data_IF_820118351424
#
_entry.id   IF_820118351424
#
_cell.length_a   1.000
_cell.length_b   1.000
_cell.length_c   1.000
_cell.angle_alpha   90.00
_cell.angle_beta   90.00
_cell.angle_gamma   90.00
#
_symmetry.space_group_name_H-M   'P 1'
#
loop_
_entity.id
_entity.type
_entity.pdbx_description
1 polymer ?
#
# COMPACT_ATOMS: atom_id res chain seq x y z
N UNK A 1 -56.77 42.30 2.11
CA UNK A 1 -55.31 40.88 1.99
C UNK A 1 -56.03 40.02 3.69
N UNK A 2 -56.06 38.42 3.32
CA UNK A 2 -55.91 38.17 4.47
C UNK A 2 -54.58 37.62 5.35
N UNK A 3 -54.84 38.12 6.58
CA UNK A 3 -53.89 38.14 7.31
C UNK A 3 -53.06 36.67 7.26
N UNK A 4 -53.63 35.79 7.04
CA UNK A 4 -52.65 34.62 6.42
C UNK A 4 -51.63 34.61 5.57
N UNK A 5 -51.75 35.42 4.53
CA UNK A 5 -50.77 35.98 3.50
C UNK A 5 -49.09 36.16 4.16
N UNK A 6 -50.03 37.17 4.74
CA UNK A 6 -48.80 37.89 5.84
C UNK A 6 -47.71 36.83 6.53
N UNK A 7 -48.74 36.10 7.59
CA UNK A 7 -47.69 34.74 8.41
C UNK A 7 -46.77 34.37 8.19
N UNK A 8 -47.58 33.96 6.53
CA UNK A 8 -47.14 32.96 5.66
C UNK A 8 -45.68 33.32 4.90
N UNK A 9 -45.74 34.74 4.53
CA UNK A 9 -44.50 35.43 4.05
C UNK A 9 -43.95 35.60 5.32
N UNK A 10 -43.84 36.17 5.99
CA UNK A 10 -43.12 36.26 7.12
C UNK A 10 -42.65 35.02 7.72
N UNK A 11 -42.99 33.77 8.00
CA UNK A 11 -42.32 32.75 8.01
C UNK A 11 -41.88 31.86 7.02
N UNK A 12 -42.05 32.33 5.83
CA UNK A 12 -40.95 31.86 5.00
C UNK A 12 -39.71 32.63 4.62
N UNK A 13 -39.94 33.89 4.84
CA UNK A 13 -38.78 35.21 5.31
C UNK A 13 -37.54 34.70 6.12
N UNK A 14 -38.70 33.80 7.43
CA UNK A 14 -37.67 33.86 9.05
C UNK A 14 -36.64 32.16 8.17
N UNK A 15 -37.69 32.12 7.62
CA UNK A 15 -36.91 30.41 7.29
C UNK A 15 -35.59 30.51 6.33
N UNK A 16 -35.91 31.86 5.30
CA UNK A 16 -34.86 31.49 4.31
C UNK A 16 -33.17 32.32 5.20
N UNK A 17 -34.14 33.37 6.14
CA UNK A 17 -32.84 33.71 6.86
C UNK A 17 -31.78 33.35 8.09
N UNK A 18 -33.14 32.25 8.24
CA UNK A 18 -32.26 31.17 9.42
C UNK A 18 -31.53 30.06 8.62
N UNK A 19 -32.22 29.64 7.48
CA UNK A 19 -31.42 29.10 5.95
C UNK A 19 -30.11 29.62 5.90
N UNK A 20 -29.77 30.98 5.35
CA UNK A 20 -28.42 31.25 5.19
C UNK A 20 -27.72 32.04 6.52
N UNK A 21 -28.25 31.88 7.49
CA UNK A 21 -27.54 32.11 8.41
C UNK A 21 -26.70 31.09 9.21
N UNK A 22 -27.19 29.67 8.84
CA UNK A 22 -26.46 28.27 8.90
C UNK A 22 -25.76 28.45 7.91
N UNK A 23 -26.35 28.72 6.64
CA UNK A 23 -25.28 28.41 5.30
C UNK A 23 -24.06 28.96 5.87
N UNK A 24 -24.39 30.50 6.20
CA UNK A 24 -22.87 30.91 6.28
C UNK A 24 -22.13 31.06 7.32
N UNK A 25 -22.73 30.54 8.30
CA UNK A 25 -22.14 30.04 9.63
C UNK A 25 -21.12 28.29 9.79
N UNK A 26 -21.87 27.83 8.74
CA UNK A 26 -21.10 26.47 8.33
C UNK A 26 -19.92 26.66 7.20
N UNK A 27 -20.03 27.83 6.18
CA UNK A 27 -19.23 28.21 4.90
C UNK A 27 -17.69 28.92 5.96
N UNK A 28 -18.25 29.89 6.75
CA UNK A 28 -17.04 30.73 7.28
C UNK A 28 -16.72 29.71 8.03
N UNK A 29 -17.38 28.61 8.78
CA UNK A 29 -16.59 27.83 10.21
C UNK A 29 -15.31 26.91 9.65
N UNK A 30 -15.95 26.39 7.71
CA UNK A 30 -15.39 25.79 6.73
C UNK A 30 -13.68 26.73 6.89
N UNK A 31 -13.91 27.55 6.13
CA UNK A 31 -13.23 28.69 5.33
C UNK A 31 -12.33 29.45 7.09
N UNK A 32 -12.47 29.03 7.85
CA UNK A 32 -12.00 29.37 8.80
C UNK A 32 -11.00 28.10 9.58
N UNK A 33 -11.67 26.55 9.27
CA UNK A 33 -10.76 26.09 9.57
C UNK A 33 -9.98 25.54 8.56
N UNK A 34 -10.14 26.10 6.95
CA UNK A 34 -8.82 25.77 5.96
C UNK A 34 -7.80 27.07 6.24
N UNK A 35 -8.26 28.15 6.99
CA UNK A 35 -7.55 29.28 7.08
C UNK A 35 -6.95 29.69 8.38
N UNK A 36 -6.88 28.66 9.10
CA UNK A 36 -6.04 28.35 10.58
C UNK A 36 -4.76 28.17 10.45
N UNK A 37 -3.62 28.78 10.58
CA UNK A 37 -2.51 28.81 10.15
C UNK A 37 -2.34 27.81 10.33
N UNK A 38 -1.51 26.37 9.50
CA UNK A 38 -0.60 25.27 10.03
C UNK A 38 0.23 25.27 11.15
N UNK A 39 -0.27 25.10 12.76
CA UNK A 39 1.18 24.76 13.51
C UNK A 39 1.91 24.03 13.34
N UNK A 40 3.08 24.28 12.49
CA UNK A 40 4.03 23.12 12.28
C UNK A 40 4.91 22.98 14.01
N UNK A 41 4.78 22.05 14.42
CA UNK A 41 5.45 21.20 15.62
C UNK A 41 7.16 22.05 15.13
N UNK A 42 7.76 22.80 15.81
CA UNK A 42 8.91 23.10 15.78
C UNK A 42 9.98 21.77 15.75
N UNK A 43 9.76 20.88 15.69
CA UNK A 43 10.93 19.59 15.41
C UNK A 43 10.64 19.72 13.86
N UNK A 44 12.40 19.98 13.71
CA UNK A 44 12.62 19.86 12.28
C UNK A 44 12.76 18.13 11.53
N UNK A 45 12.21 17.62 11.42
CA UNK A 45 12.13 15.87 11.65
C UNK A 45 13.68 15.58 10.52
N UNK A 46 14.36 16.66 9.46
CA UNK A 46 15.64 16.47 8.70
C UNK A 46 17.10 16.36 10.19
N UNK A 47 16.55 16.35 11.16
CA UNK A 47 17.72 16.59 12.31
C UNK A 47 17.93 15.25 13.05
N UNK A 48 17.11 13.95 12.67
CA UNK A 48 17.17 13.00 13.50
C UNK A 48 17.32 11.84 11.96
N UNK A 49 18.23 12.04 11.11
CA UNK A 49 17.78 11.16 10.28
C UNK A 49 19.27 10.09 10.92
N UNK A 50 18.74 9.04 9.94
CA UNK A 50 19.54 7.62 10.20
C UNK A 50 20.56 7.66 8.78
N UNK A 51 19.78 8.05 7.95
CA UNK A 51 20.53 8.99 7.02
C UNK A 51 20.20 9.59 6.18
N UNK A 52 20.67 10.84 5.78
CA UNK A 52 20.31 11.69 4.75
C UNK A 52 19.13 11.57 3.66
N UNK A 53 17.59 12.27 3.51
CA UNK A 53 17.05 11.73 2.79
C UNK A 53 17.10 11.42 1.01
N UNK A 54 17.01 10.48 0.44
CA UNK A 54 17.39 10.22 -1.15
C UNK A 54 18.92 9.46 -1.20
N UNK A 55 19.69 8.98 0.44
CA UNK A 55 20.65 8.23 0.28
C UNK A 55 19.97 7.17 -0.15
N UNK A 56 20.63 6.59 -0.95
CA UNK A 56 20.60 5.42 -1.51
C UNK A 56 21.25 4.33 -0.61
N UNK A 57 20.30 3.49 -0.14
CA UNK A 57 20.39 2.36 1.21
C UNK A 57 20.53 1.16 0.83
N UNK A 58 20.17 0.61 -0.59
CA UNK A 58 20.26 -1.00 -1.12
C UNK A 58 19.72 -0.78 -2.50
N UNK A 59 20.59 -2.00 -2.80
CA UNK A 59 19.26 -2.37 -4.08
C UNK A 59 18.92 -3.80 -4.22
N UNK A 60 17.52 -4.66 -4.18
CA UNK A 60 17.00 -5.24 -4.36
C UNK A 60 16.52 -5.57 -5.92
N UNK A 61 16.70 -7.36 -6.50
CA UNK A 61 16.08 -7.19 -7.96
C UNK A 61 15.96 -6.03 -8.79
N UNK A 62 17.42 -5.27 -8.86
CA UNK A 62 17.33 -3.85 -9.57
C UNK A 62 16.32 -2.90 -9.16
N UNK A 63 16.05 -2.51 -8.22
CA UNK A 63 15.12 -1.66 -7.76
C UNK A 63 15.74 -1.11 -6.50
N UNK A 64 16.19 0.13 -6.77
CA UNK A 64 16.65 0.86 -5.70
C UNK A 64 16.18 1.39 -4.13
N UNK A 65 16.51 1.17 -2.97
CA UNK A 65 15.58 1.69 -1.75
C UNK A 65 16.79 2.58 -1.18
N UNK A 66 15.88 3.90 -1.02
CA UNK A 66 16.27 5.21 -0.46
C UNK A 66 16.19 5.36 0.92
N UNK A 67 17.01 6.49 1.32
CA UNK A 67 16.23 6.42 2.55
C UNK A 67 15.01 7.76 3.01
N UNK A 68 14.39 7.72 3.65
CA UNK A 68 13.30 8.52 4.17
C UNK A 68 13.66 9.76 5.19
N UNK A 69 15.26 9.60 5.79
CA UNK A 69 15.49 10.59 6.48
C UNK A 69 15.43 9.45 8.04
N UNK A 70 14.30 9.11 8.11
CA UNK A 70 13.66 8.39 9.66
C UNK A 70 12.13 7.82 9.20
N UNK A 71 11.25 6.95 9.82
CA UNK A 71 9.86 6.35 9.91
C UNK A 71 9.05 7.67 9.89
N UNK A 72 9.03 8.84 10.48
CA UNK A 72 8.05 10.09 11.13
C UNK A 72 8.07 11.20 9.88
N UNK A 73 9.36 11.34 9.00
CA UNK A 73 9.25 12.09 8.08
C UNK A 73 8.09 11.70 7.10
N UNK A 74 7.54 12.62 6.50
CA UNK A 74 6.69 12.57 5.08
C UNK A 74 7.11 13.55 4.30
N UNK A 75 7.46 13.32 3.00
CA UNK A 75 7.65 14.08 1.93
C UNK A 75 6.56 14.82 1.33
N UNK A 76 6.39 15.85 0.68
CA UNK A 76 5.76 16.59 0.10
C UNK A 76 5.77 16.37 -1.81
N UNK A 77 6.96 15.77 -2.12
CA UNK A 77 7.21 15.06 -3.43
C UNK A 77 6.90 13.82 -3.48
N UNK A 78 5.84 14.13 -4.53
CA UNK A 78 6.01 12.41 -5.60
C UNK A 78 7.15 12.34 -5.96
N UNK A 79 6.84 10.81 -6.13
CA UNK A 79 8.04 10.01 -7.21
C UNK A 79 7.61 9.68 -8.34
N UNK A 80 8.26 9.64 -9.17
CA UNK A 80 8.57 9.46 -10.62
C UNK A 80 9.30 8.62 -11.14
N UNK A 81 9.46 7.31 -12.23
CA UNK A 81 10.00 6.23 -12.09
C UNK A 81 10.15 6.24 -13.34
N UNK A 82 11.33 6.20 -14.09
CA UNK A 82 11.49 5.52 -15.13
C UNK A 82 11.82 4.39 -15.84
N UNK A 83 10.77 3.56 -16.75
CA UNK A 83 10.99 2.28 -16.86
C UNK A 83 12.27 1.81 -17.80
N UNK A 84 12.89 2.14 -18.12
CA UNK A 84 14.13 2.55 -18.94
C UNK A 84 15.44 1.96 -18.02
N UNK A 85 15.02 3.08 -16.40
CA UNK A 85 16.54 3.16 -16.12
C UNK A 85 16.02 2.88 -14.46
N UNK A 86 15.74 1.73 -14.19
CA UNK A 86 15.52 1.79 -12.18
C UNK A 86 16.41 2.56 -10.89
N UNK A 87 17.54 3.32 -11.67
CA UNK A 87 18.32 4.27 -10.93
C UNK A 87 17.69 5.42 -10.77
N UNK A 88 17.02 5.96 -12.02
CA UNK A 88 16.31 7.50 -12.56
C UNK A 88 15.20 7.30 -11.35
N UNK A 89 15.37 7.80 -11.03
CA UNK A 89 14.23 8.03 -9.50
C UNK A 89 14.22 9.48 -9.53
N UNK A 90 12.71 10.22 -10.03
CA UNK A 90 12.46 11.41 -9.04
C UNK A 90 12.67 12.70 -10.17
N UNK A 91 12.86 12.02 -11.13
CA UNK A 91 12.76 13.49 -11.72
C UNK A 91 11.30 13.26 -12.75
N UNK A 92 10.64 14.35 -12.86
CA UNK A 92 9.76 14.58 -13.47
C UNK A 92 9.92 14.54 -14.90
N UNK A 93 9.24 13.59 -15.32
CA UNK A 93 9.92 13.24 -16.85
C UNK A 93 9.06 14.42 -17.96
N UNK A 94 10.03 14.70 -18.66
CA UNK A 94 9.18 15.57 -19.59
C UNK A 94 8.74 14.53 -21.08
N UNK A 95 7.55 15.01 -20.90
CA UNK A 95 6.29 14.17 -21.68
C UNK A 95 6.59 13.70 -23.12
N UNK A 96 7.44 14.95 -24.19
CA UNK A 96 8.05 14.25 -25.28
C UNK A 96 9.43 13.06 -25.47
N UNK A 97 10.00 12.60 -24.08
CA UNK A 97 11.32 12.01 -24.39
C UNK A 97 11.31 10.52 -23.34
N UNK A 98 10.73 10.54 -22.53
CA UNK A 98 10.72 9.25 -21.90
C UNK A 98 9.36 8.88 -21.02
N UNK A 99 8.78 7.38 -21.58
CA UNK A 99 7.59 6.86 -20.36
C UNK A 99 7.96 6.71 -18.62
N UNK A 100 7.75 7.81 -17.98
CA UNK A 100 7.45 7.72 -16.27
C UNK A 100 6.58 7.60 -16.24
N UNK A 101 6.66 6.83 -14.80
CA UNK A 101 5.14 6.40 -14.03
C UNK A 101 5.59 7.16 -12.86
N UNK A 102 4.13 7.94 -12.48
CA UNK A 102 3.93 8.09 -11.17
C UNK A 102 4.17 7.01 -9.68
N UNK A 103 4.12 6.87 -8.97
CA UNK A 103 4.48 6.19 -8.02
C UNK A 103 3.80 6.86 -6.50
N UNK A 104 4.23 7.43 -5.38
CA UNK A 104 4.00 7.52 -3.92
C UNK A 104 4.83 8.70 -3.42
N UNK A 105 4.53 8.69 -2.62
CA UNK A 105 5.45 9.82 -1.53
C UNK A 105 6.62 9.54 -1.82
N UNK A 106 8.04 10.14 -2.28
CA UNK A 106 9.65 9.98 -2.18
C UNK A 106 9.54 10.08 -0.37
N UNK A 107 10.42 8.95 0.59
CA UNK A 107 10.31 7.62 0.03
C UNK A 107 10.19 6.35 0.64
N UNK A 108 8.73 7.01 0.74
CA UNK A 108 7.57 6.02 1.26
C UNK A 108 8.01 4.74 1.28
N UNK A 109 7.60 3.53 2.11
CA UNK A 109 7.18 1.78 1.84
C UNK A 109 6.65 1.75 0.93
N UNK A 110 5.42 2.46 0.48
CA UNK A 110 4.77 2.11 -0.56
C UNK A 110 5.46 2.83 -1.89
N UNK A 111 5.72 3.85 -2.32
CA UNK A 111 6.91 3.96 -3.26
C UNK A 111 7.82 2.50 -3.52
N UNK A 112 8.54 2.51 -2.38
CA UNK A 112 9.52 1.45 -2.70
C UNK A 112 8.25 -0.18 -3.36
N UNK A 113 7.45 -0.39 -3.26
CA UNK A 113 6.39 -1.58 -3.30
C UNK A 113 6.15 -1.49 -4.71
N UNK A 114 5.38 0.27 -5.14
CA UNK A 114 5.08 0.58 -6.43
C UNK A 114 6.16 0.18 -7.48
N UNK A 115 7.68 0.75 -6.94
CA UNK A 115 8.37 0.62 -7.88
C UNK A 115 8.75 -0.59 -8.43
N UNK A 116 8.78 -1.76 -7.25
CA UNK A 116 9.44 -3.16 -7.41
C UNK A 116 8.12 -3.55 -8.51
N UNK A 117 7.20 -3.54 -8.30
CA UNK A 117 5.73 -4.15 -9.11
C UNK A 117 6.21 -3.56 -10.42
N UNK A 118 6.13 -2.40 -10.51
CA UNK A 118 6.36 -2.00 -11.93
C UNK A 118 7.49 -2.43 -12.27
N UNK A 119 8.44 -2.56 -12.15
CA UNK A 119 9.72 -3.08 -12.52
C UNK A 119 9.89 -4.47 -12.91
N UNK A 120 9.82 -5.28 -11.82
CA UNK A 120 9.35 -6.77 -11.76
C UNK A 120 8.04 -7.36 -12.42
N UNK A 121 7.00 -6.67 -12.25
CA UNK A 121 5.99 -7.14 -12.51
C UNK A 121 5.03 -6.44 -13.66
N UNK A 122 5.70 -5.24 -14.07
CA UNK A 122 4.85 -4.58 -15.06
C UNK A 122 3.21 -3.72 -14.84
N UNK A 123 2.98 -4.13 -13.14
CA UNK A 123 1.41 -3.92 -12.75
C UNK A 123 1.93 -2.72 -11.86
N UNK A 124 0.49 -2.29 -11.07
CA UNK A 124 0.64 -1.25 -10.11
C UNK A 124 -0.73 -1.43 -9.52
N UNK A 125 -0.88 -1.67 -8.11
CA UNK A 125 -2.28 -1.22 -7.33
C UNK A 125 -3.16 -0.13 -7.98
N UNK A 126 -4.34 -0.56 -7.99
CA UNK A 126 -5.42 0.49 -8.44
C UNK A 126 -5.41 1.07 -7.60
N UNK A 127 -4.97 2.60 -7.22
CA UNK A 127 -5.15 3.44 -5.91
C UNK A 127 -6.51 3.30 -5.12
N UNK A 128 -6.83 3.41 -4.06
CA UNK A 128 -7.91 3.55 -2.98
C UNK A 128 -7.62 4.47 -2.72
N UNK A 129 -8.86 5.30 -2.22
CA UNK A 129 -9.12 6.33 -1.77
C UNK A 129 -8.26 6.33 -0.40
N UNK A 130 -8.15 5.38 0.18
CA UNK A 130 -8.03 5.15 1.30
C UNK A 130 -6.69 3.81 1.81
N UNK A 131 -5.48 4.62 1.32
CA UNK A 131 -3.84 3.49 1.41
C UNK A 131 -3.92 3.16 2.48
N UNK A 132 -4.35 3.34 3.74
CA UNK A 132 -3.83 2.40 4.63
C UNK A 132 -5.30 1.13 4.97
N UNK A 133 -5.58 1.34 4.20
CA UNK A 133 -6.72 -0.24 4.05
C UNK A 133 -6.33 -0.40 2.62
N UNK A 134 -5.02 -0.20 1.79
CA UNK A 134 -5.50 -1.22 0.41
C UNK A 134 -5.48 -2.24 0.17
N UNK A 135 -4.13 -3.55 1.37
CA UNK A 135 -4.84 -4.58 1.35
C UNK A 135 -6.09 -5.44 1.76
N UNK A 136 -7.31 -4.68 1.91
CA UNK A 136 -8.64 -4.92 2.00
C UNK A 136 -9.25 -5.02 0.44
N UNK A 137 -8.73 -3.97 -0.64
CA UNK A 137 -9.60 -3.48 -2.09
C UNK A 137 -8.69 -3.71 -3.19
N UNK A 138 -7.44 -3.70 -2.82
CA UNK A 138 -6.14 -3.94 -4.08
C UNK A 138 -6.77 -4.25 -4.92
N UNK A 139 -6.76 -4.04 -6.48
CA UNK A 139 -6.92 -4.58 -7.85
C UNK A 139 -5.39 -3.81 -8.55
N UNK A 140 -4.70 -5.34 -8.97
CA UNK A 140 -3.48 -4.62 -9.82
C UNK A 140 -3.78 -4.43 -11.40
N UNK A 141 -3.33 -3.76 -11.39
CA UNK A 141 -3.75 -3.11 -13.28
C UNK A 141 -2.24 -2.95 -13.50
N UNK A 142 -1.98 -2.95 -15.24
CA UNK A 142 -1.10 -3.04 -16.13
C UNK A 142 -0.92 -1.58 -17.26
N UNK A 143 -0.23 -0.38 -16.30
CA UNK A 143 -0.71 0.54 -17.01
C UNK A 143 -0.67 1.08 -18.78
N UNK A 144 0.26 -0.03 -19.19
CA UNK A 144 0.14 -0.60 -20.90
C UNK A 144 -1.27 -1.05 -21.35
N UNK A 145 -1.73 -1.79 -20.08
CA UNK A 145 -3.26 -2.77 -20.86
C UNK A 145 -3.94 -2.21 -20.26
N UNK A 146 -4.53 -1.01 -19.61
CA UNK A 146 -5.05 -0.46 -18.80
C UNK A 146 -6.37 -1.37 -18.24
N UNK A 147 -6.93 -2.22 -19.29
CA UNK A 147 -8.15 -2.81 -19.16
C UNK A 147 -7.66 -4.36 -18.88
N UNK A 148 -6.66 -4.77 -18.86
CA UNK A 148 -6.23 -6.10 -17.73
C UNK A 148 -6.24 -5.61 -16.25
N UNK A 149 -6.54 -6.26 -15.33
CA UNK A 149 -6.47 -6.66 -14.05
C UNK A 149 -5.98 -7.82 -13.51
N UNK A 150 -5.42 -7.58 -12.27
CA UNK A 150 -5.19 -8.93 -11.45
C UNK A 150 -6.14 -8.82 -10.19
N UNK A 151 -6.36 -10.17 -9.59
CA UNK A 151 -6.87 -10.08 -8.27
C UNK A 151 -5.68 -9.85 -6.92
N UNK A 152 -6.34 -9.45 -6.04
CA UNK A 152 -5.16 -9.57 -4.78
C UNK A 152 -5.55 -10.63 -3.90
N UNK A 153 -4.58 -11.52 -3.93
CA UNK A 153 -5.51 -12.65 -2.76
C UNK A 153 -4.23 -12.01 -1.29
N UNK A 154 -5.15 -11.90 -0.03
CA UNK A 154 -4.87 -11.57 1.06
C UNK A 154 -5.02 -12.99 1.84
N UNK A 155 -3.26 -13.29 2.35
CA UNK A 155 -3.26 -14.28 3.39
C UNK A 155 -2.94 -13.71 4.76
N UNK A 156 -3.56 -14.39 5.60
CA UNK A 156 -3.89 -13.38 6.98
C UNK A 156 -2.86 -14.04 8.02
N UNK A 157 -1.78 -12.86 8.85
CA UNK A 157 -1.09 -13.75 9.77
C UNK A 157 -1.81 -14.67 10.57
N UNK A 158 -1.64 -15.99 11.05
CA UNK A 158 -2.00 -17.05 11.88
C UNK A 158 -2.67 -17.56 11.23
N UNK A 159 -3.29 -17.94 9.88
CA UNK A 159 -4.61 -18.04 9.61
C UNK A 159 -4.47 -19.66 9.40
N UNK A 160 -5.53 -19.93 9.90
CA UNK A 160 -5.77 -21.14 10.66
C UNK A 160 -6.12 -22.73 9.40
N UNK A 161 -5.27 -23.72 8.85
CA UNK A 161 -5.19 -24.06 7.65
C UNK A 161 -5.32 -25.76 8.04
N UNK A 162 -6.12 -26.69 7.51
CA UNK A 162 -6.24 -27.76 7.60
C UNK A 162 -5.60 -28.62 6.74
N UNK A 163 -5.46 -28.11 5.13
CA UNK A 163 -4.89 -29.36 4.10
C UNK A 163 -3.39 -28.87 3.58
N UNK A 164 -2.71 -29.65 2.57
CA UNK A 164 -1.59 -29.79 2.49
C UNK A 164 -1.37 -28.77 1.46
N UNK A 165 -2.56 -28.18 0.79
CA UNK A 165 -2.98 -27.32 -0.52
C UNK A 165 -2.49 -25.57 0.07
N UNK A 166 -3.53 -25.71 0.93
CA UNK A 166 -3.84 -24.21 2.01
C UNK A 166 -2.47 -24.16 2.69
N UNK A 167 -1.99 -24.84 3.36
CA UNK A 167 -0.11 -24.91 3.71
C UNK A 167 0.44 -24.43 2.46
N UNK A 168 0.28 -25.38 1.34
CA UNK A 168 1.03 -24.50 0.36
C UNK A 168 0.89 -22.41 -0.29
N UNK A 169 0.04 -23.09 -0.26
CA UNK A 169 -0.70 -21.57 -0.62
C UNK A 169 -0.90 -20.30 0.77
N UNK A 170 -0.76 -20.54 1.92
CA UNK A 170 0.12 -19.82 3.02
C UNK A 170 1.51 -19.66 3.16
N UNK A 171 2.34 -20.57 2.50
CA UNK A 171 3.62 -20.32 2.83
C UNK A 171 4.09 -19.07 2.06
N UNK A 172 5.11 -18.18 2.37
CA UNK A 172 5.69 -17.34 1.90
C UNK A 172 6.63 -17.78 0.85
N UNK A 173 6.61 -16.70 -0.35
CA UNK A 173 7.08 -16.71 -1.62
C UNK A 173 7.44 -15.27 -2.12
N UNK A 174 8.21 -15.55 -3.01
CA UNK A 174 9.10 -14.44 -3.55
C UNK A 174 7.77 -13.22 -4.43
N UNK A 175 7.62 -12.01 -4.55
CA UNK A 175 7.14 -11.18 -4.72
C UNK A 175 5.81 -11.04 -3.68
N UNK A 176 5.49 -11.86 -2.66
CA UNK A 176 4.44 -11.64 -1.64
C UNK A 176 4.51 -10.18 -0.85
N UNK A 177 3.74 -9.27 -0.73
CA UNK A 177 3.92 -8.15 0.19
C UNK A 177 3.57 -8.38 1.39
N UNK A 178 4.43 -8.11 2.56
CA UNK A 178 4.69 -8.21 4.05
C UNK A 178 3.38 -6.86 4.66
N UNK A 179 2.73 -7.29 5.21
CA UNK A 179 1.76 -5.85 5.43
C UNK A 179 2.13 -5.96 6.97
N UNK A 180 2.34 -4.85 7.29
CA UNK A 180 2.23 -4.46 8.85
C UNK A 180 0.82 -3.25 9.71
N UNK A 181 0.86 -3.53 10.51
CA UNK A 181 -0.32 -2.59 11.15
C UNK A 181 0.29 -1.60 11.45
N UNK A 182 -0.91 -0.70 11.23
CA UNK A 182 -0.54 0.93 11.77
C UNK A 182 -0.31 0.97 13.58
N UNK A 183 0.75 1.32 13.81
CA UNK A 183 1.14 1.71 15.64
C UNK A 183 1.75 3.15 15.08
N UNK A 184 1.08 3.92 16.41
CA UNK A 184 1.05 5.36 16.90
C UNK A 184 2.84 5.81 16.86
N UNK A 185 3.00 4.75 17.53
CA UNK A 185 5.16 4.97 17.82
C UNK A 185 5.89 4.50 17.22
N UNK A 186 5.87 3.55 16.35
CA UNK A 186 6.75 2.62 15.60
C UNK A 186 6.56 3.15 14.10
N UNK A 187 4.94 2.52 13.68
CA UNK A 187 4.68 2.51 12.19
C UNK A 187 3.28 3.34 12.12
N UNK A 188 3.49 4.63 12.16
CA UNK A 188 2.18 5.53 12.14
C UNK A 188 0.73 5.72 10.68
N UNK A 189 1.90 5.04 9.55
CA UNK A 189 0.74 5.40 8.52
C UNK A 189 0.84 3.66 8.13
N UNK A 190 1.25 2.70 9.09
CA UNK A 190 1.44 1.43 9.03
C UNK A 190 2.71 1.04 8.15
N UNK A 191 3.23 0.03 7.59
CA UNK A 191 3.95 -0.39 6.37
C UNK A 191 3.92 -1.74 5.36
N UNK A 192 4.75 -1.75 4.81
CA UNK A 192 4.63 -2.74 3.44
C UNK A 192 6.19 -3.25 3.08
N UNK A 193 6.60 -4.43 3.39
CA UNK A 193 7.89 -4.55 2.88
C UNK A 193 7.56 -5.73 1.09
N UNK A 194 8.50 -5.99 0.53
CA UNK A 194 8.21 -6.92 -0.56
C UNK A 194 9.58 -8.21 -0.25
N UNK A 195 9.03 -9.46 -0.38
CA UNK A 195 9.58 -10.68 -0.28
C UNK A 195 10.54 -10.55 -1.76
N UNK A 196 12.04 -10.47 -1.05
CA UNK A 196 12.96 -10.46 -2.58
C UNK A 196 13.26 -12.13 -2.70
N UNK A 197 13.64 -12.81 -1.42
CA UNK A 197 13.93 -14.39 -1.42
C UNK A 197 13.42 -15.11 -0.28
N UNK A 198 13.31 -15.95 -0.38
CA UNK A 198 12.81 -17.70 0.29
C UNK A 198 13.83 -18.36 0.77
N UNK A 199 14.15 -19.06 1.55
CA UNK A 199 15.16 -19.91 2.03
C UNK A 199 14.33 -21.25 3.36
N UNK A 200 14.84 -22.09 3.33
CA UNK A 200 14.44 -23.35 4.53
C UNK A 200 15.36 -22.73 5.38
N UNK A 201 14.73 -23.03 6.36
CA UNK A 201 15.24 -22.66 8.17
C UNK A 201 15.37 -24.16 8.83
N UNK A 202 17.08 -23.86 8.00
CA UNK A 202 17.33 -25.59 9.17
C UNK A 202 17.93 -25.19 10.22
N UNK A 203 18.15 -24.39 10.54
CA UNK A 203 18.04 -24.39 12.49
C UNK A 203 16.54 -24.33 12.78
N UNK A 204 16.27 -23.14 12.71
CA UNK A 204 14.72 -23.25 13.21
C UNK A 204 14.00 -24.92 13.07
N UNK A 205 14.15 -25.53 11.67
CA UNK A 205 13.79 -26.89 11.84
C UNK A 205 13.83 -27.56 13.06
N UNK A 206 15.04 -27.45 13.36
CA UNK A 206 15.97 -28.64 14.52
C UNK A 206 16.79 -29.55 13.45
N UNK A 207 17.49 -29.04 12.36
CA UNK A 207 18.55 -30.01 11.87
C UNK A 207 17.58 -30.50 10.23
N UNK A 208 18.81 -30.67 9.51
CA UNK A 208 18.79 -31.15 7.92
C UNK A 208 17.28 -32.51 7.65
N UNK A 209 17.57 -33.63 9.12
CA UNK A 209 16.33 -34.63 8.72
C UNK A 209 15.08 -33.88 9.02
N UNK A 210 14.88 -33.12 9.96
CA UNK A 210 13.68 -32.90 10.52
C UNK A 210 13.04 -32.06 9.23
N UNK A 211 14.46 -31.37 8.78
CA UNK A 211 13.36 -30.60 7.93
C UNK A 211 12.70 -30.98 6.63
N UNK A 212 13.42 -32.47 5.91
CA UNK A 212 12.79 -33.04 4.93
C UNK A 212 11.49 -33.85 5.39
N UNK A 213 11.47 -34.08 6.85
CA UNK A 213 10.31 -34.34 7.13
C UNK A 213 8.88 -33.46 7.62
N UNK A 214 9.44 -32.33 7.65
CA UNK A 214 8.46 -31.03 7.39
C UNK A 214 7.82 -30.42 5.88
N UNK A 215 8.91 -30.55 5.56
CA UNK A 215 9.13 -30.34 4.06
C UNK A 215 8.01 -31.04 3.29
N UNK A 216 7.81 -32.57 3.87
CA UNK A 216 6.57 -33.60 3.11
C UNK A 216 5.02 -32.88 3.83
N UNK A 217 5.31 -32.62 4.59
CA UNK A 217 3.88 -32.00 5.39
C UNK A 217 3.88 -30.43 5.16
N UNK A 218 4.64 -29.60 4.27
CA UNK A 218 4.81 -28.37 3.84
C UNK A 218 4.80 -27.40 5.41
N UNK A 219 5.48 -28.03 6.83
CA UNK A 219 5.33 -27.02 7.73
C UNK A 219 6.76 -26.83 8.09
N UNK A 220 7.74 -26.78 7.03
CA UNK A 220 9.36 -26.48 7.64
C UNK A 220 9.21 -24.63 7.67
N UNK A 221 9.82 -24.05 8.75
CA UNK A 221 10.31 -23.01 9.19
C UNK A 221 10.87 -22.30 7.99
N UNK A 222 10.74 -20.72 7.86
CA UNK A 222 11.42 -20.25 6.73
C UNK A 222 12.14 -19.41 7.06
N UNK A 223 13.30 -18.75 6.46
CA UNK A 223 13.86 -17.49 6.08
C UNK A 223 13.20 -16.43 5.13
N UNK A 224 12.61 -15.44 5.14
CA UNK A 224 11.96 -14.54 4.47
C UNK A 224 12.37 -13.19 4.51
N UNK A 225 13.47 -13.21 2.88
CA UNK A 225 14.16 -11.57 3.04
C UNK A 225 13.32 -11.18 2.51
N UNK A 226 13.05 -9.46 3.07
CA UNK A 226 12.36 -8.24 2.56
C UNK A 226 13.33 -7.22 2.44
N UNK A 227 12.38 -6.50 1.13
CA UNK A 227 13.45 -5.29 0.38
C UNK A 227 12.04 -3.80 1.05
N UNK A 228 12.60 -3.22 1.46
CA UNK A 228 12.02 -1.95 1.91
C UNK A 228 11.90 -0.48 2.20
N UNK A 229 11.43 0.43 1.66
CA UNK A 229 11.72 1.92 2.09
C UNK A 229 11.33 2.28 3.55
N UNK A 230 11.56 3.13 4.35
CA UNK A 230 11.03 3.99 5.42
C UNK A 230 10.35 2.95 6.47
N UNK A 231 11.63 2.31 6.94
CA UNK A 231 11.47 1.14 7.62
C UNK A 231 12.96 1.42 8.86
N UNK A 232 13.93 1.21 8.85
CA UNK A 232 15.34 1.39 9.05
C UNK A 232 16.19 2.79 8.90
N UNK A 233 15.48 2.91 7.71
CA UNK A 233 15.94 3.90 6.76
C UNK A 233 18.05 4.38 7.05
N UNK A 234 18.56 3.26 6.79
CA UNK A 234 20.20 2.68 7.43
C UNK A 234 20.55 2.37 5.96
N UNK A 235 21.92 2.24 5.83
CA UNK A 235 22.18 1.21 4.35
C UNK A 235 22.39 -0.20 4.97
N UNK A 236 21.62 -1.16 3.64
CA UNK A 236 21.72 -2.92 3.93
C UNK A 236 23.09 -2.93 3.88
N UNK A 237 23.98 -2.53 3.35
CA UNK A 237 25.32 -2.92 3.57
C UNK A 237 25.72 -3.64 2.50
N UNK A 238 26.08 -4.47 2.41
CA UNK A 238 26.24 -5.69 0.69
C UNK A 238 25.36 -6.44 0.20
N UNK A 239 23.93 -6.22 1.26
CA UNK A 239 22.73 -7.29 1.03
C UNK A 239 21.84 -6.74 -0.09
N UNK A 240 21.22 -7.27 -0.56
CA UNK A 240 20.34 -7.09 -1.41
C UNK A 240 18.75 -7.47 -0.64
N UNK A 241 18.95 -7.04 0.50
CA UNK A 241 17.64 -7.28 1.18
C UNK A 241 17.93 -5.97 2.52
N UNK A 242 16.64 -5.62 3.47
CA UNK A 242 16.93 -4.77 4.13
C UNK A 242 16.66 -5.52 5.52
N UNK A 243 16.08 -6.87 5.63
CA UNK A 243 16.05 -6.95 6.84
C UNK A 243 15.23 -8.91 6.53
N UNK A 244 15.86 -9.92 7.48
CA UNK A 244 15.02 -11.11 7.06
C UNK A 244 13.65 -11.20 8.46
N UNK A 245 12.61 -11.69 8.26
CA UNK A 245 11.67 -12.51 9.07
C UNK A 245 11.80 -13.82 9.05
N UNK A 246 11.20 -14.34 10.26
CA UNK A 246 11.15 -15.75 10.40
C UNK A 246 9.87 -16.24 9.58
N UNK A 247 9.42 -17.05 9.29
CA UNK A 247 8.04 -17.82 8.98
C UNK A 247 8.02 -18.81 9.60
N UNK A 248 7.29 -19.96 10.20
CA UNK A 248 7.30 -20.85 11.10
C UNK A 248 5.48 -21.33 11.00
N UNK A 249 5.57 -22.04 11.59
CA UNK A 249 4.14 -23.06 11.68
C UNK A 249 3.94 -23.15 13.22
N UNK A 250 2.50 -23.84 13.79
CA UNK A 250 2.47 -23.96 15.18
C UNK A 250 1.01 -25.25 14.90
N UNK A 251 1.11 -26.13 15.54
CA UNK A 251 -0.16 -26.90 15.52
C UNK A 251 -1.25 -26.34 16.68
N UNK A 252 -2.59 -25.89 15.81
CA UNK A 252 -3.66 -25.18 16.52
C UNK A 252 -4.67 -26.67 17.09
N UNK A 253 -4.50 -27.30 16.24
CA UNK A 253 -5.18 -28.58 17.14
C UNK A 253 -4.39 -30.13 16.03
N UNK A 254 -4.85 -30.93 16.07
CA UNK A 254 -4.48 -32.68 15.46
C UNK A 254 -4.53 -32.08 14.10
N UNK A 255 -5.33 -31.10 13.21
CA UNK A 255 -5.47 -30.97 11.99
C UNK A 255 -4.95 -30.22 11.36
N UNK A 256 -5.41 -29.21 12.02
CA UNK A 256 -5.04 -27.56 12.11
C UNK A 256 -3.85 -27.05 12.28
N UNK A 257 -3.13 -26.26 11.17
CA UNK A 257 -2.13 -25.43 11.82
C UNK A 257 -1.78 -24.16 10.97
N UNK A 258 -1.47 -23.33 11.79
CA UNK A 258 -1.32 -21.90 11.52
C UNK A 258 0.01 -21.35 11.42
N UNK A 259 0.37 -20.94 9.82
CA UNK A 259 1.84 -20.14 9.43
C UNK A 259 1.66 -18.71 9.95
N UNK A 260 2.40 -18.42 10.50
CA UNK A 260 2.82 -16.98 10.95
C UNK A 260 4.01 -16.36 10.76
N UNK A 261 4.39 -14.98 10.18
CA UNK A 261 5.63 -14.00 10.43
C UNK A 261 6.05 -13.69 11.65
N UNK A 262 7.24 -13.53 12.36
CA UNK A 262 7.94 -13.28 13.21
C UNK A 262 8.98 -11.79 12.50
N UNK A 263 8.73 -10.90 12.84
CA UNK A 263 9.12 -9.96 12.78
C UNK A 263 10.52 -9.23 13.95
N UNK A 264 11.75 -9.73 13.54
CA UNK A 264 12.78 -9.45 13.95
C UNK A 264 12.68 -8.35 15.11
N UNK A 265 12.33 -7.14 15.02
CA UNK A 265 12.13 -5.86 15.78
C UNK A 265 10.77 -6.27 16.22
N UNK A 266 10.06 -6.83 16.34
CA UNK A 266 8.71 -7.26 16.72
C UNK A 266 7.95 -6.06 16.35
N UNK A 267 7.73 -6.11 15.14
CA UNK A 267 6.74 -5.60 14.37
C UNK A 267 5.21 -5.78 14.36
N UNK A 268 4.20 -5.66 14.08
CA UNK A 268 3.29 -6.48 13.83
C UNK A 268 2.47 -6.47 12.76
N UNK A 269 3.18 -7.67 12.24
CA UNK A 269 2.21 -8.01 10.84
C UNK A 269 1.02 -8.59 10.87
N UNK A 270 0.30 -8.46 9.88
CA UNK A 270 -1.09 -8.31 9.83
C UNK A 270 -1.50 -9.67 8.79
N UNK A 271 -0.79 -9.70 7.69
CA UNK A 271 -0.75 -10.85 6.90
C UNK A 271 0.27 -10.17 5.68
N UNK A 272 0.30 -11.55 3.86
CA UNK A 272 0.67 -10.88 3.43
C UNK A 272 -0.19 -10.74 1.89
N UNK A 273 -0.26 -10.07 1.24
CA UNK A 273 -0.65 -9.62 0.43
C UNK A 273 0.35 -10.27 -1.34
N UNK A 274 -1.12 -11.26 -2.12
CA UNK A 274 -0.43 -11.72 -3.43
C UNK A 274 -0.64 -11.55 -4.30
N UNK A 275 -0.12 -11.49 -5.54
CA UNK A 275 -0.76 -11.00 -7.08
C UNK A 275 -1.45 -12.54 -7.45
N UNK A 276 -2.55 -12.41 -7.22
CA UNK A 276 -3.27 -13.27 -8.10
C UNK A 276 -3.64 -14.04 -9.28
N UNK A 277 -4.66 -13.64 -10.13
CA UNK A 277 -5.23 -14.34 -11.42
C UNK A 277 -4.88 -12.84 -12.30
N UNK A 278 -5.04 -13.07 -13.31
CA UNK A 278 -5.27 -12.36 -14.36
C UNK A 278 -7.25 -12.53 -13.97
N UNK A 279 -8.07 -10.96 -14.09
CA UNK A 279 -9.19 -10.56 -13.95
C UNK A 279 -9.68 -10.84 -15.13
N UNK A 280 -11.42 -11.53 -15.73
CA UNK A 280 -11.48 -10.84 -17.04
C UNK A 280 -11.48 -9.14 -17.48
N UNK A 281 -11.37 -9.49 -18.42
CA UNK A 281 -10.95 -7.52 -19.16
C UNK A 281 -12.55 -6.86 -18.56
N UNK A 282 -11.45 -5.86 -18.11
CA UNK A 282 -12.69 -4.37 -17.86
C UNK A 282 -13.67 -4.28 -19.04
N UNK A 283 -15.13 -3.90 -19.26
CA UNK A 283 -15.33 -3.52 -19.93
C UNK A 283 -15.43 -2.49 -19.92
N UNK A 284 -15.01 -2.17 -21.74
CA UNK A 284 -14.25 -0.44 -22.14
C UNK A 284 -15.92 -0.42 -22.01
N UNK A 285 -16.93 0.92 -21.23
CA UNK A 285 -17.93 1.56 -21.65
C UNK A 285 -17.61 1.73 -22.95
N UNK A 286 -18.68 1.89 -24.18
CA UNK A 286 -18.76 2.53 -25.14
C UNK A 286 -18.25 4.05 -24.72
N UNK A 287 -17.30 4.18 -25.58
CA UNK A 287 -16.68 6.09 -25.75
C UNK A 287 -18.44 6.92 -25.78
N UNK A 288 -18.75 6.27 -26.39
CA UNK A 288 -20.46 7.09 -27.39
C UNK A 288 -21.89 6.40 -25.89
N UNK A 289 -21.41 5.54 -25.24
CA UNK A 289 -22.34 4.95 -24.66
C UNK A 289 -23.21 6.04 -24.06
N UNK A 290 -22.69 7.21 -23.35
CA UNK A 290 -23.30 8.14 -22.71
C UNK A 290 -23.70 8.97 -23.78
N UNK A 291 -23.39 8.81 -24.96
CA UNK A 291 -23.97 9.98 -25.74
C UNK A 291 -24.75 9.22 -26.62
N UNK A 292 -24.85 8.03 -27.10
CA UNK A 292 -25.94 7.29 -27.07
C UNK A 292 -27.35 7.31 -25.98
N UNK A 293 -26.52 7.24 -24.87
CA UNK A 293 -28.01 7.31 -24.05
C UNK A 293 -28.47 8.65 -23.69
N UNK A 294 -27.42 10.01 -23.90
CA UNK A 294 -28.15 10.89 -23.85
C UNK A 294 -28.91 11.47 -25.29
N UNK A 295 -29.13 10.51 -26.54
CA UNK A 295 -29.66 11.03 -27.70
C UNK A 295 -31.40 10.11 -27.53
N UNK A 296 -31.46 9.27 -26.65
CA UNK A 296 -32.38 8.71 -26.19
C UNK A 296 -33.00 8.88 -25.51
N UNK A 297 -32.92 10.45 -24.29
CA UNK A 297 -33.50 10.89 -23.46
C UNK A 297 -34.17 11.87 -24.02
N UNK A 298 -34.35 12.04 -25.73
CA UNK A 298 -34.34 13.23 -26.37
C UNK A 298 -35.54 13.52 -27.69
N UNK A 299 -36.28 11.65 -27.51
CA UNK A 299 -37.43 11.80 -28.25
C UNK A 299 -38.80 12.02 -27.61
N UNK A 300 -39.41 12.55 -27.68
CA UNK A 300 -40.83 12.92 -27.99
C UNK A 300 -41.72 12.39 -28.58
#
# INVERSE_FOLDING_TARGET
MKLGYVVVFCACAALLSLGSLFYYSVYDYQKHMSMVQRTYSTYDPLTDCAAPFGQLLGVADDVPAYSNCNTKFTSTYINYVNLMDPMDNGRRGDPSEMRVIMTAYRYSAFDYYMRWLVWNRGIMPRLVENTNQLWKRVDYFNPAKPEQDWSAEYITNYEEVTSLEERKFNAPRRADAVIYRMDEKTLPAGHIAVVVKVEDDIEAAGGLEKLKDLKKMRLHPRRVYVAEQNCQNQPWGEHNYSRVLQFKWRAVSEMAHEGYYVDPDGLDIIGCMRVGKAMPLRAVPDPYQETLDMENDGDL
#
